data_IF_966995278541
#
_entry.id   IF_966995278541
#
_cell.length_a   1.000
_cell.length_b   1.000
_cell.length_c   1.000
_cell.angle_alpha   90.00
_cell.angle_beta   90.00
_cell.angle_gamma   90.00
#
_symmetry.space_group_name_H-M   'P 1'
#
loop_
_entity.id
_entity.type
_entity.pdbx_description
1 polymer ?
#
# COMPACT_ATOMS: atom_id res chain seq x y z
N UNK A 1 15.51 -4.62 -11.01
CA UNK A 1 14.45 -4.37 -9.98
C UNK A 1 12.77 -4.78 -10.38
N UNK A 2 11.85 -5.61 -9.60
CA UNK A 2 11.00 -5.69 -10.22
C UNK A 2 9.85 -4.64 -10.08
N UNK A 3 8.60 -5.19 -10.71
CA UNK A 3 7.67 -4.10 -10.69
C UNK A 3 6.95 -3.64 -9.53
N UNK A 4 7.02 -4.81 -8.55
CA UNK A 4 6.52 -5.03 -7.45
C UNK A 4 7.33 -4.62 -6.10
N UNK A 5 8.58 -4.30 -6.55
CA UNK A 5 9.33 -3.35 -5.69
C UNK A 5 9.48 -1.80 -5.64
N UNK A 6 8.94 -1.69 -6.47
CA UNK A 6 8.86 0.10 -7.09
C UNK A 6 7.73 0.10 -6.78
N UNK A 7 6.39 -0.72 -6.92
CA UNK A 7 5.42 -0.08 -5.56
C UNK A 7 5.47 0.37 -3.99
N UNK A 8 6.51 -0.91 -3.81
CA UNK A 8 6.45 -1.14 -2.51
C UNK A 8 7.13 0.25 -2.18
N UNK A 9 8.26 0.97 -3.11
CA UNK A 9 9.41 2.13 -3.03
C UNK A 9 8.24 3.70 -3.25
N UNK A 10 7.00 3.42 -3.77
CA UNK A 10 6.36 4.66 -4.01
C UNK A 10 5.28 4.60 -3.06
N UNK A 11 4.86 3.27 -2.32
CA UNK A 11 4.29 3.71 -1.38
C UNK A 11 4.85 4.26 -0.02
N UNK A 12 5.95 3.58 0.42
CA UNK A 12 6.90 3.62 1.42
C UNK A 12 7.16 2.60 2.30
N UNK A 13 6.96 1.13 1.89
CA UNK A 13 7.28 0.15 2.47
C UNK A 13 8.37 -0.22 2.33
N UNK A 14 9.00 -0.96 3.47
CA UNK A 14 10.85 -1.34 3.01
C UNK A 14 11.59 0.26 3.23
N UNK A 15 11.50 1.38 2.87
CA UNK A 15 12.05 2.43 3.48
C UNK A 15 11.55 2.32 4.93
N UNK A 16 13.09 1.63 5.73
CA UNK A 16 12.88 2.23 7.06
C UNK A 16 13.13 3.59 7.47
N UNK A 17 11.70 3.79 8.22
CA UNK A 17 11.84 5.05 8.40
C UNK A 17 12.40 5.94 8.47
N UNK A 18 13.01 6.88 7.53
CA UNK A 18 13.21 8.21 7.48
C UNK A 18 12.70 9.35 8.00
N UNK A 19 12.01 9.19 8.78
CA UNK A 19 11.43 10.85 9.97
C UNK A 19 11.05 11.73 8.87
N UNK A 20 9.91 12.10 9.56
CA UNK A 20 9.42 13.11 10.12
C UNK A 20 10.59 13.06 11.45
N UNK A 21 11.28 13.91 11.75
CA UNK A 21 10.70 15.39 12.05
C UNK A 21 9.95 15.60 13.00
N UNK A 22 9.89 14.74 14.35
CA UNK A 22 8.83 15.62 15.59
C UNK A 22 10.32 16.30 15.93
N UNK A 23 10.62 17.58 15.78
CA UNK A 23 10.81 18.72 16.17
C UNK A 23 9.98 18.54 17.66
N UNK A 24 10.09 18.24 18.71
CA UNK A 24 9.59 18.50 19.86
C UNK A 24 10.57 19.27 20.37
N UNK A 25 9.40 20.55 20.76
CA UNK A 25 10.33 21.75 21.57
C UNK A 25 9.99 20.87 22.71
N UNK A 26 11.66 20.80 23.09
CA UNK A 26 12.00 20.60 25.00
C UNK A 26 10.85 21.53 26.01
N UNK A 27 10.22 20.63 26.58
CA UNK A 27 9.80 21.91 27.60
C UNK A 27 9.50 20.66 28.75
N UNK A 28 10.56 20.49 29.91
CA UNK A 28 9.83 20.12 31.46
C UNK A 28 9.65 20.66 32.27
N UNK A 29 8.99 20.49 33.28
CA UNK A 29 7.76 20.15 33.87
C UNK A 29 6.47 20.15 34.68
N UNK A 30 5.57 20.39 34.79
CA UNK A 30 4.21 20.53 35.54
C UNK A 30 3.49 19.14 35.81
N UNK A 31 3.23 19.27 37.06
CA UNK A 31 2.33 17.95 37.98
C UNK A 31 1.22 18.41 37.92
N UNK A 32 0.49 17.77 37.64
CA UNK A 32 -1.32 17.34 37.86
C UNK A 32 -2.06 16.19 37.17
N UNK A 33 -2.84 15.52 37.99
CA UNK A 33 -3.83 15.09 38.37
C UNK A 33 -5.06 14.75 36.95
N UNK A 34 -4.95 13.33 36.45
CA UNK A 34 -6.03 13.00 36.44
C UNK A 34 -7.09 13.09 34.90
N UNK A 35 -7.18 12.19 34.30
CA UNK A 35 -8.23 11.97 32.98
C UNK A 35 -7.66 10.48 32.13
N UNK A 36 -8.91 9.73 32.58
CA UNK A 36 -8.72 8.17 32.02
C UNK A 36 -9.47 8.86 30.52
N UNK A 37 -7.77 8.82 29.80
CA UNK A 37 -7.82 8.36 28.16
C UNK A 37 -7.26 6.98 27.88
N UNK A 38 -7.88 6.24 26.75
CA UNK A 38 -7.83 5.18 26.69
C UNK A 38 -6.30 5.03 26.07
N UNK A 39 -5.17 3.62 26.00
CA UNK A 39 -4.25 3.28 25.84
C UNK A 39 -4.95 3.32 23.85
N UNK A 40 -4.30 4.75 23.49
CA UNK A 40 -4.18 4.96 21.97
C UNK A 40 -2.96 3.76 21.66
N UNK A 41 -2.86 2.98 21.21
CA UNK A 41 -1.73 1.97 20.68
C UNK A 41 -0.71 2.84 19.96
N UNK A 42 0.41 2.92 20.55
CA UNK A 42 1.20 3.43 19.47
C UNK A 42 1.29 2.53 18.36
N UNK A 43 0.47 3.12 17.64
CA UNK A 43 0.34 2.24 16.56
C UNK A 43 1.39 1.97 15.31
N UNK A 44 2.06 0.69 15.72
CA UNK A 44 2.86 0.00 14.60
C UNK A 44 3.07 1.21 13.85
N UNK A 45 4.39 1.13 13.47
CA UNK A 45 5.03 1.99 11.77
C UNK A 45 5.17 1.33 11.23
N UNK A 46 3.33 0.48 10.77
CA UNK A 46 3.16 0.20 9.40
C UNK A 46 2.36 0.98 8.35
N UNK A 47 2.90 1.20 7.30
CA UNK A 47 2.78 2.27 6.58
C UNK A 47 1.30 1.81 6.26
N UNK A 48 0.39 2.73 6.23
CA UNK A 48 -1.31 2.33 5.36
C UNK A 48 -1.44 2.59 4.24
N UNK A 49 -1.37 1.62 4.03
CA UNK A 49 -1.64 1.15 2.53
C UNK A 49 -2.75 2.07 1.69
N UNK A 50 -4.12 1.43 2.45
CA UNK A 50 -5.44 2.31 1.98
C UNK A 50 -5.49 3.49 1.41
N UNK A 51 -4.70 4.19 2.72
CA UNK A 51 -5.08 6.01 3.47
C UNK A 51 -4.17 6.03 2.29
N UNK A 52 -2.85 5.93 1.93
CA UNK A 52 -1.80 6.12 0.74
C UNK A 52 -2.25 6.25 -0.25
N UNK A 53 -2.83 5.17 -0.83
CA UNK A 53 -3.45 4.89 -2.72
C UNK A 53 -4.33 5.99 -2.51
N UNK A 54 -5.52 6.05 -1.61
CA UNK A 54 -6.66 7.00 -1.35
C UNK A 54 -6.22 8.46 -1.93
N UNK A 55 -5.21 8.85 -0.93
CA UNK A 55 -4.59 10.17 -0.37
C UNK A 55 -3.94 10.42 -2.40
N UNK A 56 -3.58 9.80 -2.80
CA UNK A 56 -3.20 9.72 -4.20
C UNK A 56 -4.05 9.65 -5.30
N UNK A 57 -4.96 8.95 -5.08
CA UNK A 57 -6.12 8.79 -6.17
C UNK A 57 -7.07 10.08 -6.20
N UNK A 58 -7.05 10.78 -4.96
CA UNK A 58 -7.76 11.95 -4.20
C UNK A 58 -6.79 12.89 -5.21
N UNK A 59 -5.91 13.05 -5.20
CA UNK A 59 -4.60 13.93 -6.48
C UNK A 59 -4.82 13.77 -7.19
N UNK A 60 -5.19 12.24 -7.77
CA UNK A 60 -4.97 12.29 -9.15
C UNK A 60 -5.96 13.13 -9.80
N UNK A 61 -5.78 13.45 -11.17
CA UNK A 61 -7.29 14.36 -12.03
C UNK A 61 -7.88 12.97 -12.59
N UNK A 62 -7.89 12.14 -12.63
CA UNK A 62 -8.26 10.84 -12.98
C UNK A 62 -9.35 9.93 -12.27
N UNK A 63 -10.16 10.00 -11.86
CA UNK A 63 -10.76 8.94 -10.94
C UNK A 63 -10.56 7.18 -11.08
N UNK A 64 -9.35 6.81 -10.55
CA UNK A 64 -8.72 5.43 -10.58
C UNK A 64 -9.14 4.43 -9.81
N UNK A 65 -9.47 3.58 -10.19
CA UNK A 65 -10.39 2.30 -9.34
C UNK A 65 -8.88 1.35 -8.59
N UNK A 66 -7.95 1.85 -7.91
CA UNK A 66 -6.97 1.14 -7.35
C UNK A 66 -7.11 -0.09 -6.48
N UNK A 67 -8.97 -0.07 -5.56
CA UNK A 67 -9.58 -0.74 -4.98
C UNK A 67 -9.84 -2.31 -5.55
N UNK A 68 -10.21 -1.91 -7.10
CA UNK A 68 -10.69 -3.44 -7.95
C UNK A 68 -9.94 -3.60 -9.22
N UNK A 69 -9.06 -2.58 -9.73
CA UNK A 69 -7.89 -2.36 -10.74
C UNK A 69 -6.80 -2.45 -10.68
N UNK A 70 -5.94 -3.26 -10.86
CA UNK A 70 -4.37 -3.48 -10.70
C UNK A 70 -3.99 -2.35 -11.45
N UNK A 71 -4.77 -1.92 -12.48
CA UNK A 71 -4.19 -1.31 -13.95
C UNK A 71 -4.39 -0.08 -13.39
N UNK A 72 -5.57 0.38 -12.87
CA UNK A 72 -5.68 1.80 -12.09
C UNK A 72 -4.62 2.36 -11.08
N UNK A 73 -4.67 1.48 -10.22
CA UNK A 73 -3.44 1.02 -9.14
C UNK A 73 -1.81 1.33 -9.40
N UNK A 74 -1.18 0.13 -10.76
CA UNK A 74 -0.50 1.26 -11.55
C UNK A 74 0.27 2.32 -12.10
N UNK A 75 -1.23 2.97 -12.65
CA UNK A 75 -1.40 4.28 -12.90
C UNK A 75 -1.01 5.35 -12.02
N UNK A 76 -1.72 4.84 -11.07
CA UNK A 76 -1.65 5.85 -9.77
C UNK A 76 -0.46 6.07 -9.29
N UNK A 77 0.34 5.14 -9.56
CA UNK A 77 1.78 4.74 -8.87
C UNK A 77 2.73 5.53 -10.27
N UNK A 78 2.10 5.95 -11.21
CA UNK A 78 2.65 6.39 -12.20
C UNK A 78 3.60 5.21 -12.94
N UNK A 79 3.16 3.86 -12.58
CA UNK A 79 4.04 2.83 -13.23
C UNK A 79 3.48 2.23 -14.54
N UNK A 80 4.06 1.61 -15.74
CA UNK A 80 3.18 0.57 -16.77
C UNK A 80 2.67 -0.22 -16.09
N UNK A 81 1.15 0.10 -17.30
CA UNK A 81 0.15 -0.31 -16.65
C UNK A 81 -0.54 -1.20 -17.48
N UNK A 82 0.54 -1.43 -18.67
CA UNK A 82 0.45 -2.56 -19.84
C UNK A 82 0.73 -3.88 -19.76
N UNK A 83 0.06 -4.83 -20.91
CA UNK A 83 0.24 -5.86 -20.33
C UNK A 83 0.99 -6.59 -20.43
N UNK A 84 2.89 -5.99 -20.58
CA UNK A 84 3.87 -6.56 -19.85
C UNK A 84 4.67 -6.47 -18.86
N UNK A 85 3.92 -5.42 -18.20
CA UNK A 85 4.13 -5.21 -17.21
C UNK A 85 3.41 -5.66 -16.12
N UNK A 86 2.12 -5.99 -16.02
CA UNK A 86 1.19 -6.95 -15.54
C UNK A 86 2.02 -8.67 -15.16
N UNK A 87 2.33 -8.95 -16.76
CA UNK A 87 2.84 -10.22 -16.93
C UNK A 87 4.51 -10.29 -16.23
N UNK A 88 5.04 -9.60 -16.12
CA UNK A 88 6.25 -9.01 -15.19
C UNK A 88 5.80 -9.54 -13.50
N UNK A 89 4.73 -8.37 -13.05
CA UNK A 89 4.47 -8.67 -12.02
C UNK A 89 3.43 -9.89 -11.88
N UNK A 90 3.11 -10.90 -12.48
CA UNK A 90 2.44 -11.85 -12.47
C UNK A 90 3.31 -13.16 -12.08
N UNK A 91 4.46 -12.86 -12.83
CA UNK A 91 5.59 -13.42 -12.97
C UNK A 91 6.14 -13.72 -11.59
N UNK A 92 6.25 -12.18 -11.19
CA UNK A 92 7.24 -11.95 -9.38
C UNK A 92 6.15 -12.53 -8.89
N UNK A 93 4.86 -12.51 -8.67
CA UNK A 93 4.08 -12.77 -7.52
C UNK A 93 3.65 -14.27 -7.59
N UNK A 94 4.50 -15.11 -9.15
CA UNK A 94 4.16 -16.67 -8.88
C UNK A 94 2.66 -16.89 -9.10
N UNK A 95 1.93 -15.84 -10.02
CA UNK A 95 0.66 -16.25 -10.74
C UNK A 95 0.73 -17.49 -11.56
N UNK A 96 -0.46 -18.15 -11.05
CA UNK A 96 -0.68 -19.42 -11.24
C UNK A 96 -1.04 -19.56 -12.72
N UNK A 97 -0.52 -20.69 -14.09
CA UNK A 97 -0.40 -20.42 -15.44
C UNK A 97 -2.61 -20.86 -15.24
N UNK A 98 -3.23 -21.35 -14.54
CA UNK A 98 -4.11 -21.31 -14.51
C UNK A 98 -5.50 -19.97 -14.23
N UNK A 99 -4.92 -19.01 -13.85
CA UNK A 99 -5.16 -17.67 -14.39
C UNK A 99 -4.50 -16.90 -14.89
N UNK A 100 -3.25 -17.35 -15.66
CA UNK A 100 -2.46 -16.67 -16.92
C UNK A 100 -3.37 -16.68 -17.80
N UNK A 101 -4.28 -17.88 -18.15
CA UNK A 101 -5.25 -17.85 -19.16
C UNK A 101 -6.26 -16.74 -19.72
N UNK A 102 -6.83 -16.51 -18.43
CA UNK A 102 -7.98 -15.95 -18.41
C UNK A 102 -7.59 -14.39 -18.17
N UNK A 103 -7.57 -13.27 -18.88
CA UNK A 103 -7.46 -11.91 -18.34
C UNK A 103 -8.16 -10.74 -17.48
N UNK A 104 -9.56 -11.51 -17.39
CA UNK A 104 -10.38 -10.87 -15.98
C UNK A 104 -9.72 -11.67 -14.94
N UNK A 105 -9.60 -13.16 -14.84
CA UNK A 105 -9.00 -13.87 -13.54
C UNK A 105 -7.63 -13.18 -13.07
N UNK A 106 -6.61 -13.31 -14.35
CA UNK A 106 -5.82 -12.48 -14.22
C UNK A 106 -5.50 -11.24 -13.40
N UNK A 107 -6.29 -10.54 -13.61
CA UNK A 107 -6.30 -8.93 -13.10
C UNK A 107 -6.93 -8.83 -11.73
N UNK A 108 -7.82 -9.79 -11.29
CA UNK A 108 -8.42 -10.27 -10.30
C UNK A 108 -7.49 -10.60 -9.20
N UNK A 109 -6.70 -11.54 -9.14
CA UNK A 109 -5.80 -12.43 -8.67
C UNK A 109 -4.45 -11.67 -8.23
N UNK A 110 -3.95 -11.09 -9.54
CA UNK A 110 -2.83 -10.34 -9.27
C UNK A 110 -3.48 -8.61 -8.28
N UNK A 111 -4.38 -8.10 -8.62
CA UNK A 111 -4.71 -7.30 -7.40
C UNK A 111 -4.77 -7.39 -5.96
N UNK A 112 -5.24 -8.91 -5.74
CA UNK A 112 -5.16 -9.21 -4.54
C UNK A 112 -3.93 -9.85 -3.97
N UNK A 113 -3.13 -10.45 -4.74
CA UNK A 113 -1.66 -10.83 -4.58
C UNK A 113 -1.23 -9.99 -4.00
N UNK A 114 -1.03 -8.65 -5.28
CA UNK A 114 0.08 -7.27 -4.62
C UNK A 114 -0.54 -6.77 -3.71
N UNK A 115 -2.23 -6.88 -3.00
CA UNK A 115 -2.38 -5.89 -1.76
C UNK A 115 -1.72 -7.22 -0.43
N UNK A 116 -1.83 -8.68 -0.63
CA UNK A 116 -1.48 -9.12 0.19
C UNK A 116 -0.21 -9.31 0.06
N UNK A 117 0.77 -9.21 -0.82
CA UNK A 117 1.93 -9.36 -0.74
C UNK A 117 2.72 -7.59 -0.08
N UNK A 118 2.26 -6.55 -0.17
CA UNK A 118 2.06 -5.15 0.40
C UNK A 118 1.41 -5.16 2.12
N UNK A 119 0.81 -6.20 2.29
CA UNK A 119 0.37 -6.51 4.04
C UNK A 119 1.80 -7.33 4.61
N UNK A 120 2.31 -8.05 3.77
CA UNK A 120 3.14 -9.29 4.44
C UNK A 120 4.68 -8.51 4.32
N UNK A 121 4.94 -7.21 3.76
CA UNK A 121 6.03 -6.50 3.45
C UNK A 121 6.17 -5.34 4.74
N UNK A 122 4.86 -5.15 5.56
CA UNK A 122 4.47 -4.55 6.53
C UNK A 122 3.43 -3.13 6.48
N UNK A 123 3.21 -3.31 5.14
CA UNK A 123 1.88 -2.34 4.72
C UNK A 123 0.26 -2.59 5.91
N UNK A 124 -0.66 -1.65 5.84
CA UNK A 124 -1.33 -2.34 6.73
C UNK A 124 -2.67 -1.96 5.73
N UNK A 125 -3.20 -3.20 5.02
CA UNK A 125 -4.33 -3.15 4.22
C UNK A 125 -5.45 -3.85 4.76
N UNK A 126 -6.97 -3.08 4.54
CA UNK A 126 -7.74 -3.66 5.09
C UNK A 126 -8.26 -4.72 4.65
N UNK A 127 -9.21 -5.80 5.31
CA UNK A 127 -9.62 -6.65 5.10
C UNK A 127 -10.82 -6.79 3.67
N UNK A 128 -11.45 -6.06 3.70
CA UNK A 128 -12.49 -4.99 2.64
C UNK A 128 -11.49 -5.40 1.33
N UNK A 129 -10.48 -5.16 1.02
CA UNK A 129 -8.90 -5.15 -0.14
C UNK A 129 -8.73 -6.51 -0.46
N UNK A 130 -8.72 -7.43 0.52
CA UNK A 130 -8.23 -8.86 0.50
C UNK A 130 -9.18 -9.37 0.12
N UNK A 131 -10.71 -9.30 0.23
CA UNK A 131 -11.85 -9.96 0.06
C UNK A 131 -11.77 -11.10 -1.31
#
# INVERSE_FOLDING_TARGET
>A
MGLFNSILEKIGIGRAHATPDSSAPTTPPEASTGGAGAPTTPAVDQVDVAAKLDGMANNHPEKLNWRTSIVDLLKLLGLDSSLAARKELATELGCPADKMGDSAQMNMWLHKAVLKRLAENGGNVPADLLD
#
